data_IF_637522789079
#
_entry.id   IF_637522789079
#
_cell.length_a   1.000
_cell.length_b   1.000
_cell.length_c   1.000
_cell.angle_alpha   90.00
_cell.angle_beta   90.00
_cell.angle_gamma   90.00
#
_symmetry.space_group_name_H-M   'P 1'
#
loop_
_entity.id
_entity.type
_entity.pdbx_description
1 polymer ?
#
# COMPACT_ATOMS: atom_id res chain seq x y z
N UNK A 1 -1.48 12.27 -5.54
CA UNK A 1 -0.95 13.02 -5.16
C UNK A 1 -1.80 14.43 -4.42
N UNK A 2 -1.46 14.82 -3.25
CA UNK A 2 -2.38 15.76 -2.72
C UNK A 2 -1.94 17.26 -2.00
N UNK A 3 -2.69 18.30 -2.10
CA UNK A 3 -1.92 19.55 -1.39
C UNK A 3 -2.82 19.60 0.36
N UNK A 4 -2.21 20.39 0.96
CA UNK A 4 -1.94 20.92 1.95
C UNK A 4 -2.38 22.76 1.97
N UNK A 5 -3.65 23.31 1.62
CA UNK A 5 -3.76 24.89 2.07
C UNK A 5 -4.05 25.21 3.39
N UNK A 6 -3.03 25.98 3.80
CA UNK A 6 -3.09 27.12 5.20
C UNK A 6 -3.77 28.39 4.26
N UNK A 7 -4.02 29.17 5.50
CA UNK A 7 -4.51 30.86 4.71
C UNK A 7 -4.60 31.05 3.30
N UNK A 8 -4.86 29.95 2.25
CA UNK A 8 -5.03 30.89 1.45
C UNK A 8 -3.20 30.03 0.36
N UNK A 9 -2.63 30.04 1.08
CA UNK A 9 -0.99 29.26 0.49
C UNK A 9 -1.13 28.01 0.71
N UNK A 10 -0.31 27.64 -0.44
CA UNK A 10 -0.13 26.04 -0.56
C UNK A 10 1.19 25.55 0.77
N UNK A 11 0.73 25.00 1.98
CA UNK A 11 1.89 24.64 2.64
C UNK A 11 2.91 23.40 2.89
N UNK A 12 2.25 22.17 1.91
CA UNK A 12 2.63 21.19 1.70
C UNK A 12 2.01 20.60 0.59
N UNK A 13 2.90 19.74 -0.58
CA UNK A 13 3.19 18.71 -1.20
C UNK A 13 3.34 17.79 -1.30
N UNK A 14 2.78 17.02 -2.00
CA UNK A 14 3.47 15.53 -2.21
C UNK A 14 2.30 14.04 -1.91
N UNK A 15 2.61 13.08 -1.50
CA UNK A 15 1.91 11.79 -1.20
C UNK A 15 1.46 11.99 -0.38
N UNK A 16 0.21 11.45 -0.08
CA UNK A 16 -0.93 11.12 1.04
C UNK A 16 0.31 10.77 2.60
N UNK A 17 0.50 9.88 2.16
CA UNK A 17 1.07 9.25 3.35
C UNK A 17 2.38 10.23 3.89
N UNK A 18 3.05 10.54 3.02
CA UNK A 18 4.29 11.87 3.36
C UNK A 18 3.78 13.00 4.45
N UNK A 19 2.64 13.17 3.98
CA UNK A 19 1.61 14.42 3.96
C UNK A 19 1.30 14.19 5.65
N UNK A 20 0.46 12.86 5.88
CA UNK A 20 0.07 12.48 7.14
C UNK A 20 1.17 12.78 8.13
N UNK A 21 2.32 12.22 8.12
CA UNK A 21 3.63 11.82 8.84
C UNK A 21 4.55 13.11 9.16
N UNK A 22 3.66 14.44 8.15
CA UNK A 22 4.68 15.47 8.32
C UNK A 22 4.02 16.15 9.31
N UNK A 23 5.19 16.34 10.33
CA UNK A 23 4.91 16.91 12.00
C UNK A 23 4.46 18.62 11.40
N UNK A 24 4.65 19.38 10.55
CA UNK A 24 3.78 20.72 10.32
C UNK A 24 2.38 20.60 9.81
N UNK A 25 2.03 19.51 8.84
CA UNK A 25 0.87 19.23 8.70
C UNK A 25 0.26 18.68 9.77
N UNK A 26 0.53 17.61 10.82
CA UNK A 26 -0.09 17.53 12.06
C UNK A 26 -0.62 18.44 12.58
N UNK A 27 0.76 19.16 13.49
CA UNK A 27 0.30 20.54 14.06
C UNK A 27 -0.80 21.82 13.70
N UNK A 28 -0.84 21.76 12.44
CA UNK A 28 -1.16 22.84 11.62
C UNK A 28 -3.11 22.69 11.05
N UNK A 29 -3.04 21.10 10.59
CA UNK A 29 -4.64 20.70 10.69
C UNK A 29 -5.18 19.30 10.53
N UNK A 30 -4.26 18.59 10.99
CA UNK A 30 -4.80 17.03 11.50
C UNK A 30 -5.32 17.06 13.41
N UNK A 31 -4.13 18.02 14.08
CA UNK A 31 -4.73 18.40 15.73
C UNK A 31 -3.75 16.71 15.82
N UNK A 32 -4.20 16.33 17.03
CA UNK A 32 -3.55 15.34 18.15
C UNK A 32 -4.78 13.73 17.77
N UNK A 33 -5.80 14.35 17.10
CA UNK A 33 -6.81 13.25 16.97
C UNK A 33 -6.57 12.34 16.13
N UNK A 34 -5.63 13.10 15.19
CA UNK A 34 -5.07 12.19 13.92
C UNK A 34 -3.95 11.29 14.23
N UNK A 35 -3.89 9.99 13.89
CA UNK A 35 -2.51 8.97 14.53
C UNK A 35 -1.87 9.17 13.21
N UNK A 36 -2.17 9.09 12.65
CA UNK A 36 -1.18 8.93 11.11
C UNK A 36 -0.62 7.55 10.60
N UNK A 37 -1.17 6.38 12.07
CA UNK A 37 -0.72 5.26 11.58
C UNK A 37 -1.59 4.12 10.90
N UNK A 38 -2.94 4.80 10.38
CA UNK A 38 -4.07 4.36 9.90
C UNK A 38 -3.72 3.69 8.32
N UNK A 39 -2.96 4.44 7.46
CA UNK A 39 -2.06 4.11 6.30
C UNK A 39 -1.02 3.41 6.53
N UNK A 40 -0.34 3.00 7.80
CA UNK A 40 1.01 2.17 7.39
C UNK A 40 0.26 0.46 6.99
N UNK A 41 -0.83 0.03 7.26
CA UNK A 41 -1.64 -1.18 6.93
C UNK A 41 -1.91 -1.64 5.86
N UNK A 42 -1.69 -0.64 4.93
CA UNK A 42 -1.73 -0.81 2.99
C UNK A 42 -0.88 -1.69 2.51
N UNK A 43 -0.17 -2.77 3.12
CA UNK A 43 0.51 -3.75 2.36
C UNK A 43 -0.74 -4.90 2.54
N UNK A 44 -1.45 -4.26 2.06
CA UNK A 44 -2.16 -5.56 1.31
C UNK A 44 -1.43 -5.71 -0.04
N UNK A 45 -0.53 -6.69 0.48
CA UNK A 45 -0.10 -7.55 -0.83
C UNK A 45 -1.21 -8.14 -1.45
N UNK A 46 -1.51 -7.74 -2.53
CA UNK A 46 -2.30 -8.54 -4.15
C UNK A 46 -1.87 -9.42 -3.85
N UNK A 47 -2.32 -10.48 -2.91
CA UNK A 47 -1.75 -11.94 -2.93
C UNK A 47 -2.21 -12.47 -4.68
N UNK A 48 -1.01 -12.30 -5.17
CA UNK A 48 -1.15 -12.81 -6.83
C UNK A 48 -1.63 -14.49 -6.17
N UNK A 49 -2.45 -15.08 -7.11
CA UNK A 49 -3.40 -16.17 -6.91
C UNK A 49 -2.33 -17.18 -7.23
N UNK A 50 -2.01 -18.38 -5.98
CA UNK A 50 -1.77 -19.00 -5.92
C UNK A 50 -1.07 -19.46 -7.26
N UNK A 51 0.11 -19.78 -8.03
CA UNK A 51 0.47 -20.34 -9.28
C UNK A 51 -0.20 -21.62 -9.28
N UNK A 52 -1.41 -22.14 -10.29
CA UNK A 52 -1.76 -23.25 -10.52
C UNK A 52 -0.24 -24.68 -10.27
N UNK A 53 -0.85 -25.34 -8.98
CA UNK A 53 -0.16 -26.35 -8.56
C UNK A 53 -0.09 -27.30 -10.00
N UNK A 54 1.80 -27.41 -9.98
CA UNK A 54 2.38 -28.13 -11.14
C UNK A 54 1.63 -29.24 -10.55
N UNK A 55 0.86 -29.74 -11.64
CA UNK A 55 -0.10 -31.42 -11.93
C UNK A 55 1.53 -32.28 -12.56
N UNK A 56 1.59 -32.88 -11.52
CA UNK A 56 2.89 -33.90 -11.96
C UNK A 56 2.09 -35.19 -12.66
N UNK A 57 1.81 -35.06 -13.93
CA UNK A 57 1.66 -36.25 -14.77
C UNK A 57 2.62 -36.77 -14.64
N UNK A 58 1.93 -38.26 -14.05
CA UNK A 58 3.11 -39.56 -14.31
C UNK A 58 3.61 -39.94 -15.76
N UNK A 59 4.76 -40.28 -15.43
CA UNK A 59 4.97 -40.43 -16.88
C UNK A 59 4.67 -42.30 -18.08
N UNK A 60 4.20 -42.14 -18.28
CA UNK A 60 3.82 -43.09 -18.93
C UNK A 60 5.02 -43.99 -19.43
N UNK A 61 5.94 -44.69 -18.61
CA UNK A 61 6.57 -46.04 -19.19
C UNK A 61 6.27 -47.17 -19.03
N UNK A 62 5.73 -47.31 -20.33
CA UNK A 62 5.21 -49.38 -20.06
C UNK A 62 4.27 -49.85 -21.22
N UNK A 63 4.39 -49.46 -22.31
CA UNK A 63 3.63 -50.35 -23.64
C UNK A 63 4.98 -50.22 -25.10
N UNK A 64 5.31 -51.53 -24.73
CA UNK A 64 5.89 -52.14 -25.77
C UNK A 64 5.60 -53.88 -25.80
N UNK A 65 4.86 -54.03 -26.54
CA UNK A 65 5.29 -54.92 -27.52
C UNK A 65 5.26 -56.20 -27.25
#
# INVERSE_FOLDING_TARGET
RAYIINEGKVLRDGTPRALINDATVRESYLGSLFRGDEFDNQTRVRSAPPAPASIVRPNAAGARA
#
